data_IF_931378746686
#
_entry.id   IF_931378746686
#
_cell.length_a   1.000
_cell.length_b   1.000
_cell.length_c   1.000
_cell.angle_alpha   90.00
_cell.angle_beta   90.00
_cell.angle_gamma   90.00
#
_symmetry.space_group_name_H-M   'P 1'
#
loop_
_entity.id
_entity.type
_entity.pdbx_description
1 polymer ?
#
# COMPACT_ATOMS: atom_id res chain seq x y z
N UNK A 1 -0.79 41.85 -2.55
CA UNK A 1 -1.09 41.80 -4.15
C UNK A 1 0.17 42.80 -4.69
N UNK A 2 1.49 42.38 -5.16
CA UNK A 2 2.05 44.01 -5.76
C UNK A 2 1.71 44.52 -7.15
N UNK A 3 1.42 45.64 -7.17
CA UNK A 3 0.90 46.10 -8.34
C UNK A 3 2.23 46.55 -9.69
N UNK A 4 3.27 46.11 -9.57
CA UNK A 4 4.37 46.47 -10.48
C UNK A 4 4.92 45.46 -10.67
N UNK A 5 4.64 43.92 -11.28
CA UNK A 5 5.28 43.52 -11.90
C UNK A 5 4.81 43.26 -13.32
N UNK A 6 5.25 43.97 -14.09
CA UNK A 6 5.38 44.27 -15.41
C UNK A 6 5.86 43.60 -16.59
N UNK A 7 6.94 42.40 -15.93
CA UNK A 7 7.92 41.51 -16.28
C UNK A 7 7.78 40.18 -15.90
N UNK A 8 6.43 39.02 -15.87
CA UNK A 8 6.47 37.92 -15.25
C UNK A 8 7.81 37.16 -15.10
N UNK A 9 8.92 37.31 -14.54
CA UNK A 9 9.95 36.45 -13.86
C UNK A 9 9.62 36.04 -13.08
N UNK A 10 9.12 34.58 -13.30
CA UNK A 10 9.13 33.11 -12.05
C UNK A 10 10.83 32.89 -11.58
N UNK A 11 10.76 33.70 -10.30
CA UNK A 11 11.74 33.17 -9.47
C UNK A 11 11.25 31.81 -9.12
N UNK A 12 11.63 30.70 -9.67
CA UNK A 12 11.59 29.29 -8.66
C UNK A 12 12.90 29.52 -7.95
N UNK A 13 13.02 29.16 -6.59
CA UNK A 13 14.13 28.96 -5.67
C UNK A 13 14.46 27.88 -6.50
N UNK A 14 16.07 27.93 -7.14
CA UNK A 14 16.53 27.07 -7.14
C UNK A 14 17.78 27.06 -6.65
N UNK A 15 17.39 25.55 -5.58
CA UNK A 15 18.18 25.75 -4.15
C UNK A 15 19.03 24.85 -5.16
N UNK A 16 20.49 25.57 -4.76
CA UNK A 16 22.20 25.39 -4.84
C UNK A 16 22.26 25.16 -3.46
N UNK A 17 23.76 24.66 -3.56
CA UNK A 17 24.58 24.61 -2.63
C UNK A 17 25.53 26.05 -2.50
N UNK A 18 26.28 25.98 -1.09
CA UNK A 18 26.68 27.44 -0.94
C UNK A 18 27.86 28.12 -2.15
N UNK A 19 28.41 26.78 -2.91
CA UNK A 19 29.23 26.86 -4.32
C UNK A 19 28.85 26.61 -5.22
N UNK A 20 27.22 27.11 -5.18
CA UNK A 20 26.66 26.70 -6.46
C UNK A 20 26.76 25.63 -7.43
N UNK A 21 27.07 24.46 -6.88
CA UNK A 21 27.14 22.68 -7.31
C UNK A 21 25.59 21.88 -7.02
N UNK A 22 25.09 21.94 -7.65
CA UNK A 22 24.02 20.58 -8.47
C UNK A 22 23.88 20.12 -6.94
N UNK A 23 22.86 20.23 -5.85
CA UNK A 23 22.54 19.52 -4.72
C UNK A 23 22.87 17.94 -4.83
N UNK A 24 23.94 17.28 -4.07
CA UNK A 24 24.10 15.98 -4.28
C UNK A 24 22.71 14.82 -4.13
N UNK A 25 22.57 14.45 -5.31
CA UNK A 25 21.39 13.69 -5.43
C UNK A 25 21.99 11.67 -4.10
N UNK A 26 21.04 12.31 -3.39
CA UNK A 26 20.93 11.52 -2.36
C UNK A 26 20.58 10.47 -2.42
N UNK A 27 20.32 9.21 -2.99
CA UNK A 27 19.49 8.19 -3.35
C UNK A 27 18.57 7.54 -2.92
N UNK A 28 18.47 8.40 -1.25
CA UNK A 28 17.29 8.00 -0.34
C UNK A 28 16.78 9.27 0.38
N UNK A 29 16.79 10.41 -0.61
CA UNK A 29 16.33 11.23 -0.51
C UNK A 29 15.77 12.43 -1.99
N UNK A 30 15.33 11.51 -2.49
CA UNK A 30 14.85 12.19 -4.08
C UNK A 30 12.91 11.40 -4.06
N UNK A 31 12.18 12.07 -3.44
CA UNK A 31 10.71 11.90 -4.09
C UNK A 31 10.58 11.85 -5.32
N UNK A 32 10.25 11.29 -5.93
CA UNK A 32 9.84 10.83 -7.49
C UNK A 32 8.15 11.09 -7.04
N UNK A 33 7.94 13.00 -7.84
CA UNK A 33 6.65 13.27 -7.36
C UNK A 33 6.51 12.98 -9.54
N UNK A 34 5.38 12.58 -8.81
CA UNK A 34 4.49 12.07 -10.13
C UNK A 34 3.09 12.80 -11.07
N UNK A 35 3.21 13.38 -11.65
CA UNK A 35 1.65 13.94 -11.87
C UNK A 35 1.41 13.72 -13.84
N UNK A 36 0.12 13.56 -13.68
CA UNK A 36 -0.32 14.23 -14.80
C UNK A 36 -0.55 15.58 -15.31
N UNK A 37 -0.34 15.37 -16.55
CA UNK A 37 -0.39 17.04 -17.82
C UNK A 37 -1.24 16.79 -18.74
N UNK A 38 -2.03 17.51 -19.58
CA UNK A 38 -2.59 17.70 -21.14
C UNK A 38 -1.04 18.44 -21.79
N UNK A 39 -0.69 17.51 -23.09
CA UNK A 39 0.09 18.72 -23.63
C UNK A 39 0.02 18.01 -25.48
N UNK A 40 0.20 18.78 -26.32
CA UNK A 40 0.21 18.56 -28.05
C UNK A 40 1.19 17.85 -28.29
N UNK A 41 2.48 18.17 -27.71
CA UNK A 41 3.84 17.94 -27.89
C UNK A 41 4.42 16.28 -28.11
N UNK A 42 5.16 16.12 -28.25
CA UNK A 42 6.20 15.12 -28.58
C UNK A 42 6.80 14.42 -26.80
N UNK A 43 6.65 13.75 -26.30
CA UNK A 43 7.88 12.97 -25.40
C UNK A 43 9.02 13.86 -25.41
N UNK A 44 9.78 13.72 -26.31
CA UNK A 44 11.09 14.64 -25.93
C UNK A 44 11.21 16.12 -26.64
N UNK A 45 9.96 16.75 -26.97
CA UNK A 45 9.74 18.07 -26.53
C UNK A 45 9.63 18.60 -25.45
N UNK A 46 8.73 17.79 -24.93
CA UNK A 46 8.42 17.74 -23.67
C UNK A 46 9.03 17.72 -22.42
N UNK A 47 10.28 16.75 -23.06
CA UNK A 47 11.18 16.58 -21.95
C UNK A 47 12.21 17.88 -22.06
N UNK A 48 12.60 18.50 -23.42
CA UNK A 48 13.50 19.41 -23.77
C UNK A 48 12.80 20.84 -22.98
N UNK A 49 11.69 20.77 -22.96
CA UNK A 49 10.89 22.15 -22.01
C UNK A 49 11.24 22.22 -20.80
N UNK A 50 11.41 20.83 -20.29
CA UNK A 50 11.31 20.69 -18.54
C UNK A 50 12.37 20.34 -17.99
N UNK A 51 13.72 20.13 -19.04
CA UNK A 51 14.89 20.06 -18.57
C UNK A 51 15.23 20.62 -17.03
N UNK A 52 15.14 22.04 -17.39
CA UNK A 52 15.52 23.09 -16.40
C UNK A 52 14.33 23.26 -14.82
N UNK A 53 13.08 22.73 -15.02
CA UNK A 53 12.33 22.13 -13.72
C UNK A 53 12.66 20.39 -13.20
N UNK A 54 13.67 20.17 -13.26
CA UNK A 54 14.25 18.93 -12.52
C UNK A 54 13.24 17.93 -12.90
N UNK A 55 13.05 17.60 -14.32
CA UNK A 55 11.88 16.48 -14.51
C UNK A 55 13.17 14.98 -14.97
N UNK A 56 12.50 14.12 -14.28
CA UNK A 56 13.57 12.81 -14.37
C UNK A 56 13.15 11.81 -15.50
N UNK A 57 11.61 11.83 -15.69
CA UNK A 57 11.02 10.87 -16.91
C UNK A 57 9.65 11.93 -17.23
N UNK A 58 9.21 11.30 -18.16
CA UNK A 58 8.17 11.52 -18.99
C UNK A 58 7.40 10.19 -19.54
N UNK A 59 6.31 10.00 -19.38
CA UNK A 59 5.80 8.92 -20.29
C UNK A 59 4.22 9.57 -20.74
N UNK A 60 3.88 9.04 -21.58
CA UNK A 60 3.13 9.49 -22.56
C UNK A 60 1.82 8.48 -22.36
N UNK A 61 0.68 8.31 -22.16
CA UNK A 61 -0.32 6.92 -22.03
C UNK A 61 -0.57 7.13 -23.70
N UNK A 62 -1.18 6.25 -24.06
CA UNK A 62 -1.50 5.47 -24.72
C UNK A 62 -2.82 4.85 -24.72
N UNK A 63 -3.41 4.97 -25.66
CA UNK A 63 -4.85 4.42 -26.17
C UNK A 63 -5.20 3.25 -26.98
N UNK A 64 -6.21 2.58 -27.07
CA UNK A 64 -6.22 1.20 -28.24
C UNK A 64 -7.38 2.03 -28.82
N UNK A 65 -7.19 2.48 -30.46
CA UNK A 65 -8.11 2.70 -31.38
C UNK A 65 -8.31 1.11 -32.58
N UNK A 66 -9.09 0.63 -33.05
CA UNK A 66 -9.03 -0.18 -33.77
C UNK A 66 -7.54 -0.87 -33.99
N UNK A 67 -7.83 -1.73 -33.22
CA UNK A 67 -6.78 -2.24 -33.16
C UNK A 67 -4.90 -1.71 -32.74
N UNK A 68 -5.13 -0.64 -32.78
CA UNK A 68 -4.04 0.07 -32.89
C UNK A 68 -3.89 0.90 -31.82
N UNK A 69 -2.23 0.83 -31.44
CA UNK A 69 -2.35 1.76 -29.85
C UNK A 69 -1.60 3.12 -30.45
N UNK A 70 -2.85 3.97 -29.77
CA UNK A 70 -2.26 5.69 -30.32
C UNK A 70 -1.94 6.63 -29.30
N UNK A 71 -0.98 7.34 -29.69
CA UNK A 71 -0.56 8.21 -28.51
C UNK A 71 -1.66 9.37 -27.69
N UNK A 72 -2.14 9.56 -26.76
CA UNK A 72 -3.19 10.49 -26.39
C UNK A 72 -2.12 12.01 -26.03
N UNK A 73 -3.23 12.51 -25.78
CA UNK A 73 -2.13 13.85 -25.49
C UNK A 73 -2.01 14.08 -23.63
N UNK A 74 -2.42 12.83 -22.89
CA UNK A 74 -2.06 12.72 -21.70
C UNK A 74 -0.75 12.20 -20.99
N UNK A 75 -0.10 13.32 -19.82
CA UNK A 75 1.91 12.38 -19.99
C UNK A 75 1.38 12.48 -18.37
N UNK A 76 2.38 11.35 -17.67
CA UNK A 76 2.90 11.22 -16.65
C UNK A 76 4.13 11.82 -16.92
N UNK A 77 4.63 13.22 -15.71
CA UNK A 77 5.72 13.58 -15.39
C UNK A 77 6.34 13.19 -13.84
N UNK A 78 7.71 12.65 -14.00
CA UNK A 78 8.26 12.58 -12.93
C UNK A 78 9.67 13.54 -12.37
N UNK A 79 9.41 14.10 -11.33
CA UNK A 79 10.18 15.15 -11.27
C UNK A 79 11.06 14.87 -9.55
N UNK A 80 12.18 15.76 -9.31
CA UNK A 80 12.47 15.39 -7.91
C UNK A 80 12.14 16.96 -7.70
N UNK A 81 11.09 17.07 -6.62
CA UNK A 81 11.31 18.14 -5.85
C UNK A 81 10.49 18.15 -4.49
N UNK A 82 10.61 19.28 -3.65
CA UNK A 82 10.17 19.14 -2.69
C UNK A 82 8.70 19.03 -2.16
N UNK A 83 8.22 20.28 -2.85
CA UNK A 83 6.50 20.28 -3.29
C UNK A 83 6.05 20.03 -5.08
N UNK A 84 4.53 19.82 -4.77
CA UNK A 84 4.28 19.74 -6.01
C UNK A 84 3.73 21.44 -6.68
N UNK A 85 4.55 21.70 -8.09
CA UNK A 85 3.88 22.88 -8.43
C UNK A 85 2.76 22.19 -8.95
N UNK A 86 1.79 23.68 -8.92
CA UNK A 86 0.02 23.49 -9.25
C UNK A 86 0.28 23.57 -10.53
N UNK A 87 1.32 24.49 -11.42
CA UNK A 87 1.33 24.57 -12.42
C UNK A 87 2.63 24.36 -13.23
N UNK A 88 3.42 23.94 -14.70
CA UNK A 88 4.11 23.85 -14.98
C UNK A 88 4.48 24.31 -16.53
N UNK A 89 5.24 24.88 -17.35
CA UNK A 89 4.92 25.91 -18.91
C UNK A 89 6.15 24.79 -19.59
N UNK A 90 5.01 24.98 -20.40
CA UNK A 90 5.91 24.21 -21.67
C UNK A 90 6.10 24.90 -23.14
N UNK A 91 6.81 25.77 -23.14
CA UNK A 91 7.09 26.90 -24.21
C UNK A 91 6.54 27.80 -23.31
N UNK A 92 5.24 28.91 -24.14
CA UNK A 92 4.66 29.63 -23.96
C UNK A 92 3.01 29.36 -22.72
N UNK A 93 2.92 27.80 -22.84
CA UNK A 93 1.60 27.38 -22.53
C UNK A 93 1.81 27.05 -20.53
N UNK A 94 0.83 27.51 -20.33
CA UNK A 94 1.01 27.13 -18.53
C UNK A 94 -0.46 26.08 -18.53
N UNK A 95 -0.01 24.58 -18.40
CA UNK A 95 -0.66 23.56 -18.18
C UNK A 95 -0.71 23.00 -16.33
N UNK A 96 -2.23 23.15 -16.37
CA UNK A 96 -2.07 22.64 -14.46
C UNK A 96 -1.77 21.79 -14.37
N UNK A 97 -1.34 21.21 -13.22
CA UNK A 97 -0.95 19.55 -13.15
C UNK A 97 -1.56 18.89 -12.00
N UNK A 98 -1.98 17.91 -11.95
CA UNK A 98 -2.62 17.26 -11.35
C UNK A 98 -1.86 16.15 -10.27
N UNK A 99 -1.83 15.72 -9.03
CA UNK A 99 -1.18 14.43 -8.56
C UNK A 99 -1.81 13.38 -9.21
N UNK A 100 -0.38 12.36 -9.94
CA UNK A 100 -1.22 11.09 -10.16
C UNK A 100 -0.93 10.11 -9.51
N UNK A 101 -2.22 8.88 -9.50
CA UNK A 101 -2.05 8.21 -8.50
C UNK A 101 -2.19 6.74 -9.48
N UNK A 102 -1.26 5.99 -9.49
CA UNK A 102 -0.60 4.69 -10.63
C UNK A 102 -1.55 3.99 -9.90
N UNK A 103 -2.39 3.18 -10.76
CA UNK A 103 -3.26 1.47 -10.54
C UNK A 103 -2.15 0.84 -9.90
N UNK A 104 -2.54 0.02 -8.52
CA UNK A 104 -1.56 -1.07 -8.28
C UNK A 104 -1.44 -2.15 -9.08
N UNK A 105 0.13 -1.76 -9.35
CA UNK A 105 0.87 -3.01 -10.20
C UNK A 105 0.74 -4.71 -10.06
N UNK A 106 0.00 -5.14 -10.71
CA UNK A 106 -0.06 -6.68 -10.67
C UNK A 106 1.15 -7.89 -11.91
N UNK A 107 2.01 -8.55 -10.91
CA UNK A 107 2.71 -9.23 -12.06
C UNK A 107 1.89 -9.57 -13.00
N UNK A 108 2.14 -9.47 -14.36
CA UNK A 108 1.59 -9.96 -15.65
C UNK A 108 1.86 -11.47 -15.87
N UNK A 109 2.29 -11.82 -15.13
CA UNK A 109 2.54 -13.22 -14.91
C UNK A 109 1.43 -14.39 -13.79
N UNK A 110 1.62 -13.90 -12.83
CA UNK A 110 0.64 -14.57 -11.84
C UNK A 110 -0.15 -13.71 -11.02
N UNK A 111 -0.58 -12.41 -11.68
CA UNK A 111 -1.54 -11.53 -11.56
C UNK A 111 -1.22 -10.91 -9.21
N UNK A 112 -0.66 -11.54 -8.70
CA UNK A 112 -0.25 -11.03 -7.15
C UNK A 112 0.28 -9.87 -7.52
N UNK A 113 0.08 -8.90 -6.58
CA UNK A 113 0.81 -7.24 -6.42
C UNK A 113 1.90 -7.72 -5.57
N UNK A 114 2.95 -6.46 -6.10
CA UNK A 114 4.23 -6.18 -5.26
C UNK A 114 5.42 -6.81 -5.80
N UNK A 115 5.35 -7.45 -6.41
CA UNK A 115 6.24 -7.86 -7.79
C UNK A 115 6.53 -7.60 -9.28
N UNK A 116 6.97 -7.55 -10.18
CA UNK A 116 7.25 -7.68 -11.37
C UNK A 116 7.38 -8.81 -11.86
N UNK A 117 7.10 -9.02 -13.45
CA UNK A 117 7.67 -10.28 -13.94
C UNK A 117 8.89 -10.86 -13.75
N UNK A 118 9.56 -10.02 -14.00
CA UNK A 118 11.23 -10.59 -13.95
C UNK A 118 11.40 -11.23 -12.53
N UNK A 119 10.80 -10.62 -11.97
CA UNK A 119 11.27 -11.31 -10.14
C UNK A 119 10.06 -12.26 -10.08
N UNK A 120 9.01 -12.36 -10.85
CA UNK A 120 7.97 -13.81 -10.67
C UNK A 120 8.77 -15.26 -10.08
N UNK A 121 8.44 -15.39 -9.24
CA UNK A 121 8.85 -17.00 -8.72
C UNK A 121 7.05 -17.69 -9.26
N UNK A 122 6.54 -17.24 -9.68
CA UNK A 122 5.06 -17.83 -9.37
C UNK A 122 4.83 -18.36 -10.92
N UNK A 123 4.46 -19.38 -11.59
CA UNK A 123 3.97 -19.56 -13.05
C UNK A 123 2.67 -18.89 -13.39
N UNK A 124 2.70 -18.60 -14.68
CA UNK A 124 1.35 -17.80 -15.48
C UNK A 124 -0.01 -18.52 -14.87
N UNK A 125 -0.92 -17.72 -14.20
CA UNK A 125 -2.13 -17.90 -13.70
C UNK A 125 -3.18 -17.34 -14.16
N UNK A 126 -4.28 -18.19 -14.44
CA UNK A 126 -5.86 -17.35 -15.36
C UNK A 126 -5.99 -16.29 -14.40
N UNK A 127 -6.37 -14.92 -15.16
CA UNK A 127 -7.12 -13.62 -14.54
C UNK A 127 -8.39 -13.98 -14.10
N UNK A 128 -9.36 -15.17 -14.69
CA UNK A 128 -10.81 -15.65 -13.82
C UNK A 128 -10.55 -16.26 -12.72
N UNK A 129 -10.40 -17.71 -12.77
CA UNK A 129 -10.01 -18.57 -11.59
C UNK A 129 -9.26 -18.75 -10.72
N UNK A 130 -7.98 -17.92 -10.92
CA UNK A 130 -6.50 -17.86 -10.37
C UNK A 130 -5.96 -19.08 -10.47
N UNK A 131 -6.22 -20.34 -11.55
CA UNK A 131 -5.25 -22.03 -11.63
C UNK A 131 -4.13 -21.25 -12.53
N UNK A 132 -3.29 -22.30 -13.19
CA UNK A 132 -2.33 -22.41 -14.08
C UNK A 132 -3.50 -21.87 -15.57
N UNK A 133 -3.09 -21.00 -16.04
CA UNK A 133 -2.86 -20.70 -17.53
C UNK A 133 -3.57 -21.69 -18.46
N UNK A 134 -4.84 -21.76 -19.04
CA UNK A 134 -5.86 -22.49 -19.42
C UNK A 134 -6.26 -21.92 -21.28
N UNK A 135 -6.99 -22.75 -21.68
CA UNK A 135 -7.87 -21.89 -22.86
C UNK A 135 -8.92 -21.61 -22.01
N UNK A 136 -10.46 -21.36 -22.79
CA UNK A 136 -11.83 -20.36 -22.57
C UNK A 136 -11.89 -21.02 -20.98
N UNK A 137 -11.84 -20.04 -20.05
CA UNK A 137 -11.86 -20.31 -18.58
C UNK A 137 -13.44 -20.23 -18.39
N UNK A 138 -13.91 -21.63 -17.94
CA UNK A 138 -15.06 -22.02 -17.50
C UNK A 138 -15.26 -22.18 -16.20
N UNK A 139 -14.26 -22.28 -14.75
CA UNK A 139 -13.93 -22.44 -13.81
C UNK A 139 -15.01 -20.89 -13.24
N UNK A 140 -15.10 -21.56 -12.13
CA UNK A 140 -15.49 -20.03 -10.74
C UNK A 140 -14.69 -18.90 -10.64
N UNK A 141 -15.13 -17.41 -10.86
CA UNK A 141 -14.16 -16.62 -10.78
C UNK A 141 -13.52 -16.83 -8.98
N UNK A 142 -12.17 -16.78 -8.87
CA UNK A 142 -11.67 -16.89 -7.67
C UNK A 142 -10.23 -15.77 -8.05
N UNK A 143 -9.94 -14.44 -7.00
CA UNK A 143 -9.06 -13.69 -7.00
C UNK A 143 -7.89 -14.26 -6.31
N UNK A 144 -6.44 -14.63 -6.97
CA UNK A 144 -5.43 -14.64 -6.82
C UNK A 144 -4.61 -14.23 -5.41
N UNK A 145 -5.49 -12.79 -5.37
CA UNK A 145 -4.86 -12.13 -4.07
C UNK A 145 -5.56 -11.96 -2.56
N UNK A 146 -7.17 -12.63 -2.83
CA UNK A 146 -7.68 -12.54 -1.92
C UNK A 146 -8.97 -13.56 -1.74
N UNK A 147 -8.65 -14.76 -2.75
CA UNK A 147 -9.61 -16.07 -2.81
C UNK A 147 -11.10 -15.64 -2.68
N UNK A 148 -11.18 -14.50 -3.12
CA UNK A 148 -12.90 -13.83 -3.19
C UNK A 148 -13.51 -14.33 -4.51
N UNK A 149 -14.54 -14.44 -4.76
CA UNK A 149 -15.23 -14.53 -5.95
C UNK A 149 -15.70 -13.82 -7.01
N UNK A 150 -13.96 -13.47 -7.53
CA UNK A 150 -14.37 -12.20 -8.63
C UNK A 150 -13.23 -12.26 -9.28
N UNK A 151 -12.54 -12.13 -10.27
CA UNK A 151 -11.69 -12.01 -11.12
C UNK A 151 -10.47 -10.92 -10.41
N UNK A 152 -9.13 -11.25 -10.90
CA UNK A 152 -8.12 -10.64 -10.02
C UNK A 152 -8.04 -9.33 -10.53
N UNK A 153 -8.80 -8.74 -11.64
CA UNK A 153 -9.16 -7.60 -11.91
C UNK A 153 -9.67 -6.55 -11.65
N UNK A 154 -10.65 -7.26 -10.70
CA UNK A 154 -11.95 -6.60 -9.84
C UNK A 154 -11.32 -5.36 -8.74
N UNK A 155 -11.63 -4.20 -9.02
CA UNK A 155 -11.51 -3.20 -8.59
C UNK A 155 -12.23 -2.99 -7.41
N UNK A 156 -13.08 -4.13 -7.15
CA UNK A 156 -13.66 -3.80 -5.72
C UNK A 156 -13.32 -4.97 -4.19
N UNK A 157 -11.86 -6.17 -5.03
CA UNK A 157 -11.28 -6.46 -4.69
C UNK A 157 -11.07 -5.92 -3.28
N UNK A 158 -10.67 -6.15 -2.25
CA UNK A 158 -10.41 -5.64 -0.61
C UNK A 158 -8.47 -5.42 -1.10
N UNK A 159 -7.91 -6.42 -1.59
CA UNK A 159 -6.58 -6.31 -1.48
C UNK A 159 -6.31 -5.14 -2.22
N UNK A 160 -6.90 -5.09 -3.61
CA UNK A 160 -6.75 -3.90 -4.76
C UNK A 160 -6.68 -2.61 -3.82
N UNK A 161 -8.06 -2.50 -3.08
CA UNK A 161 -8.21 -1.58 -2.07
C UNK A 161 -6.98 -1.25 -1.54
N UNK A 162 -6.66 -1.82 -0.50
CA UNK A 162 -5.72 -1.50 0.47
C UNK A 162 -4.13 -1.56 -0.08
N UNK A 163 -3.67 -2.09 -1.49
CA UNK A 163 -2.81 -1.43 -2.49
C UNK A 163 -2.91 0.01 -2.64
N UNK A 164 -4.14 0.21 -3.32
CA UNK A 164 -4.29 1.71 -4.12
C UNK A 164 -4.19 2.44 -2.89
N UNK A 165 -4.39 2.19 -1.19
CA UNK A 165 -4.66 3.09 -0.43
C UNK A 165 -2.69 3.85 -0.03
N UNK A 166 -1.91 2.12 -0.04
CA UNK A 166 -0.38 2.28 0.29
C UNK A 166 -0.20 3.27 -0.80
N UNK A 167 -0.08 2.99 -2.06
CA UNK A 167 0.22 3.92 -2.86
C UNK A 167 -0.49 5.47 -2.83
N UNK A 168 -1.82 5.77 -2.42
CA UNK A 168 -2.07 6.92 -2.25
C UNK A 168 -1.28 7.62 -0.90
N UNK A 169 -0.93 7.20 0.07
CA UNK A 169 0.04 7.16 1.06
C UNK A 169 1.33 7.87 1.06
N UNK A 170 1.85 6.53 0.34
CA UNK A 170 3.48 7.22 -0.11
C UNK A 170 3.34 8.18 -1.03
N UNK A 171 2.60 8.73 -2.46
CA UNK A 171 2.48 9.64 -2.49
C UNK A 171 2.35 11.10 -2.51
N UNK A 172 1.31 10.87 -1.05
CA UNK A 172 0.64 12.08 -0.33
C UNK A 172 1.64 12.30 0.59
N UNK A 173 2.21 11.05 1.65
CA UNK A 173 3.20 11.29 2.30
C UNK A 173 4.95 11.83 1.76
N UNK A 174 5.02 10.99 0.98
CA UNK A 174 5.79 11.33 0.30
C UNK A 174 7.46 10.46 0.64
N UNK A 175 6.53 8.89 1.34
CA UNK A 175 7.49 7.85 1.84
C UNK A 175 7.72 7.15 1.03
N UNK A 176 8.32 5.70 1.54
CA UNK A 176 8.56 4.54 1.59
C UNK A 176 7.19 3.50 1.58
N UNK A 177 7.23 2.47 0.51
CA UNK A 177 6.03 1.77 0.79
C UNK A 177 6.08 0.86 2.35
N UNK A 178 7.18 0.58 2.79
CA UNK A 178 7.22 0.40 4.36
C UNK A 178 6.68 1.07 4.92
N UNK A 179 7.11 2.64 5.01
CA UNK A 179 6.35 3.47 5.96
C UNK A 179 4.63 3.59 5.54
N UNK A 180 4.93 3.84 4.34
CA UNK A 180 3.20 3.73 3.57
C UNK A 180 2.20 2.74 4.78
N UNK A 181 2.84 1.88 4.90
CA UNK A 181 1.87 0.28 5.42
C UNK A 181 2.04 0.31 7.03
N UNK A 182 2.93 1.08 7.41
CA UNK A 182 3.19 1.44 8.72
C UNK A 182 2.32 2.12 9.58
N UNK A 183 2.05 3.51 8.63
CA UNK A 183 0.77 4.22 8.95
C UNK A 183 -0.36 3.72 8.74
N UNK A 184 -0.86 2.93 8.20
CA UNK A 184 -1.84 1.90 7.37
C UNK A 184 -2.23 0.81 9.10
N UNK A 185 -0.78 0.48 9.67
CA UNK A 185 -0.52 -0.63 10.20
C UNK A 185 -1.30 0.04 11.68
N UNK A 186 -0.43 1.17 12.14
CA UNK A 186 -0.71 1.99 13.64
C UNK A 186 -2.12 2.84 13.81
N UNK A 187 -2.42 2.90 12.27
CA UNK A 187 -4.06 4.01 12.55
C UNK A 187 -5.00 2.47 12.38
N UNK A 188 -5.25 1.15 12.28
CA UNK A 188 -5.47 0.13 12.79
C UNK A 188 -5.96 -0.14 14.04
N UNK A 189 -5.44 0.67 15.16
CA UNK A 189 -5.38 0.15 16.30
C UNK A 189 -3.97 -0.25 17.21
N UNK A 190 -3.79 -0.42 18.42
CA UNK A 190 -2.40 -1.34 18.88
C UNK A 190 -2.75 -2.77 18.60
N UNK A 191 -1.80 -3.17 17.29
CA UNK A 191 -2.08 -4.55 17.17
C UNK A 191 -1.58 -5.57 18.78
N UNK A 192 -2.40 -6.32 19.05
CA UNK A 192 -1.80 -6.83 20.07
C UNK A 192 0.07 -7.65 20.26
N UNK A 193 0.52 -7.31 20.94
CA UNK A 193 2.17 -7.38 20.90
C UNK A 193 1.98 -9.03 21.00
N UNK A 194 3.07 -9.59 20.82
CA UNK A 194 3.75 -11.31 21.22
C UNK A 194 2.99 -11.25 22.43
N UNK A 195 3.91 -10.33 23.46
CA UNK A 195 3.86 -10.54 24.81
C UNK A 195 2.39 -10.27 25.18
N UNK A 196 1.70 -9.17 25.20
CA UNK A 196 0.09 -9.18 25.24
C UNK A 196 -1.13 -10.39 25.08
N UNK A 197 -0.30 -11.14 23.59
CA UNK A 197 -1.38 -12.21 23.55
C UNK A 197 -0.53 -13.54 24.12
N UNK A 198 0.16 -13.72 24.36
CA UNK A 198 1.06 -14.75 25.67
C UNK A 198 0.45 -14.35 26.34
N UNK A 199 0.60 -13.46 27.63
CA UNK A 199 -0.15 -12.51 28.73
C UNK A 199 -1.70 -13.45 28.83
N UNK A 200 -2.09 -13.18 28.12
CA UNK A 200 -3.83 -13.49 27.38
C UNK A 200 -3.72 -14.96 27.91
N UNK A 201 -3.12 -15.71 27.00
CA UNK A 201 -2.96 -17.18 26.89
C UNK A 201 -3.00 -17.30 28.10
N UNK A 202 -1.84 -17.07 29.06
CA UNK A 202 -1.65 -17.07 30.48
C UNK A 202 -1.95 -16.99 31.34
N UNK A 203 -2.84 -15.54 31.50
CA UNK A 203 -4.14 -15.24 32.36
C UNK A 203 -5.45 -16.36 31.65
N UNK A 204 -5.76 -16.93 30.52
CA UNK A 204 -6.50 -17.51 30.59
C UNK A 204 -6.99 -19.18 30.85
N UNK A 205 -5.19 -19.70 30.84
CA UNK A 205 -4.88 -20.84 31.62
C UNK A 205 -4.61 -20.75 33.42
N UNK A 206 -4.79 -19.49 33.60
CA UNK A 206 -4.66 -19.14 35.19
C UNK A 206 -6.00 -19.44 35.57
N UNK A 207 -7.27 -18.68 34.65
CA UNK A 207 -8.38 -18.85 35.24
C UNK A 207 -9.10 -19.44 35.70
N UNK A 208 -8.34 -21.18 35.63
CA UNK A 208 -8.86 -22.31 36.04
C UNK A 208 -10.42 -22.62 35.11
N UNK A 209 -10.53 -23.70 34.68
CA UNK A 209 -11.49 -24.16 34.43
C UNK A 209 -12.82 -24.25 35.33
N UNK A 210 -14.03 -23.44 35.40
CA UNK A 210 -14.64 -23.54 36.63
C UNK A 210 -15.08 -25.20 36.81
N UNK A 211 -14.85 -25.74 36.17
CA UNK A 211 -14.92 -27.54 36.77
C UNK A 211 -14.25 -27.65 37.44
N UNK A 212 -12.52 -27.46 37.66
CA UNK A 212 -11.85 -27.07 38.26
C UNK A 212 -12.03 -26.90 39.88
N UNK A 213 -12.51 -25.47 40.01
CA UNK A 213 -13.16 -25.09 41.31
C UNK A 213 -14.54 -26.51 41.64
N UNK A 214 -15.08 -26.88 41.03
CA UNK A 214 -15.82 -27.70 41.22
C UNK A 214 -15.69 -28.91 41.99
N UNK A 215 -14.30 -29.78 41.39
CA UNK A 215 -13.80 -30.35 41.36
C UNK A 215 -12.62 -30.82 43.24
N UNK A 216 -12.57 -28.88 43.16
CA UNK A 216 -12.04 -28.64 44.38
C UNK A 216 -13.13 -28.87 45.57
N UNK A 217 -13.82 -28.25 45.30
CA UNK A 217 -15.40 -28.27 46.61
C UNK A 217 -15.60 -29.22 46.77
N UNK A 218 -15.94 -30.66 45.74
CA UNK A 218 -16.33 -31.55 45.94
C UNK A 218 -15.34 -32.81 46.90
N UNK A 219 -13.82 -32.28 46.64
CA UNK A 219 -12.84 -33.77 47.28
C UNK A 219 -12.75 -32.46 48.58
N UNK A 220 -13.02 -31.74 48.73
CA UNK A 220 -13.15 -30.86 50.18
C UNK A 220 -14.45 -31.72 50.76
N UNK A 221 -15.48 -31.97 50.34
CA UNK A 221 -16.43 -32.51 51.14
C UNK A 221 -16.58 -33.45 51.30
N UNK A 222 -15.88 -34.79 50.35
CA UNK A 222 -15.05 -35.76 50.76
C UNK A 222 -14.87 -36.28 52.09
N UNK A 223 -12.87 -35.47 51.88
CA UNK A 223 -12.60 -35.48 53.33
C UNK A 223 -13.47 -35.14 54.36
N UNK A 224 -13.99 -33.79 54.46
CA UNK A 224 -15.18 -33.59 55.54
C UNK A 224 -16.10 -34.60 56.04
N UNK A 225 -16.71 -35.37 55.13
CA UNK A 225 -17.87 -36.59 55.53
C UNK A 225 -16.92 -37.50 55.59
N UNK A 226 -15.63 -38.26 55.27
CA UNK A 226 -14.76 -38.80 56.06
C UNK A 226 -14.48 -39.06 57.13
N UNK A 227 -14.22 -37.57 57.71
CA UNK A 227 -14.13 -37.10 59.24
C UNK A 227 -14.71 -37.57 60.31
N UNK A 228 -15.96 -37.19 59.43
CA UNK A 228 -17.56 -37.24 60.43
C UNK A 228 -17.56 -38.56 60.85
N UNK A 229 -17.56 -39.46 59.83
CA UNK A 229 -18.41 -41.06 59.62
C UNK A 229 -17.11 -41.79 60.57
N UNK A 230 -15.50 -41.37 60.41
CA UNK A 230 -14.81 -42.11 61.55
C UNK A 230 -15.08 -41.42 63.08
N UNK A 231 -15.37 -40.02 63.01
CA UNK A 231 -15.77 -40.06 64.44
C UNK A 231 -16.98 -40.99 65.11
N UNK A 232 -17.68 -40.94 64.41
CA UNK A 232 -19.30 -41.90 64.13
C UNK A 232 -18.90 -43.40 64.48
N UNK A 233 -18.26 -43.63 63.76
CA UNK A 233 -17.54 -45.33 64.37
C UNK A 233 -16.93 -45.51 65.18
N UNK A 234 -15.59 -44.49 65.94
CA UNK A 234 -15.40 -44.72 67.12
C UNK A 234 -16.21 -44.11 68.26
N UNK A 235 -17.58 -43.67 68.19
CA UNK A 235 -19.19 -44.16 69.05
C UNK A 235 -19.43 -44.96 69.11
N UNK A 236 -18.91 -45.93 68.12
CA UNK A 236 -20.01 -47.43 68.05
C UNK A 236 -19.14 -48.56 68.84
N UNK A 237 -17.92 -48.64 68.59
CA UNK A 237 -17.33 -49.07 69.91
C UNK A 237 -17.22 -49.03 71.29
#
# INVERSE_FOLDING_TARGET
MDPNNEHGEKRYLILRTADGSPLPTNPWILSETVKRIQASLTVDEIKAHLEEDNVTDVYRFTRKSDGKSVPTNSYVVTMQAVKIPEYIYIGMERIKTRVYYPRPMRCNTCLQFGHTKNNCKNGETCATCGEKTHGPCTLPAKCTNCDGAHSAFDTNCPKYKQEAQLIKLKIDHNCSYREAKQMIDTSSGPKQTLASTVQQRINVAQAGDPKDQIIISLTQTIENLNKQIARLNTRID
#
